data_IF_423242025117
#
_entry.id   IF_423242025117
#
_cell.length_a   1.000
_cell.length_b   1.000
_cell.length_c   1.000
_cell.angle_alpha   90.00
_cell.angle_beta   90.00
_cell.angle_gamma   90.00
#
_symmetry.space_group_name_H-M   'P 1'
#
loop_
_entity.id
_entity.type
_entity.pdbx_description
1 polymer ?
#
# COMPACT_ATOMS: atom_id res chain seq x y z
N UNK A 1 -28.31 -23.35 -2.63
CA UNK A 1 -27.58 -22.03 -3.01
C UNK A 1 -26.58 -22.64 -2.97
N UNK A 2 -25.96 -23.16 -4.53
CA UNK A 2 -24.36 -23.90 -4.86
C UNK A 2 -23.96 -23.25 -4.11
N UNK A 3 -22.92 -24.11 -3.11
CA UNK A 3 -21.66 -24.01 -2.42
C UNK A 3 -20.53 -24.08 -3.27
N UNK A 4 -20.22 -23.20 -3.88
CA UNK A 4 -19.18 -22.82 -4.70
C UNK A 4 -17.62 -23.11 -3.79
N UNK A 5 -17.39 -24.00 -3.87
CA UNK A 5 -15.86 -24.66 -3.01
C UNK A 5 -15.24 -23.75 -3.16
N UNK A 6 -14.61 -22.20 -2.38
CA UNK A 6 -13.47 -21.48 -2.79
C UNK A 6 -12.50 -22.38 -2.73
N UNK A 7 -11.54 -21.89 -3.92
CA UNK A 7 -10.11 -22.53 -3.36
C UNK A 7 -9.35 -22.69 -2.28
N UNK A 8 -8.83 -23.55 -1.22
CA UNK A 8 -8.11 -23.56 0.01
C UNK A 8 -6.80 -23.28 -0.42
N UNK A 9 -5.83 -22.57 0.10
CA UNK A 9 -4.63 -22.41 0.42
C UNK A 9 -3.70 -23.61 0.95
N UNK A 10 -3.04 -24.08 0.42
CA UNK A 10 -1.94 -25.09 1.59
C UNK A 10 -1.91 -24.37 2.37
N UNK A 11 -1.35 -25.97 3.88
CA UNK A 11 -1.02 -25.43 4.97
C UNK A 11 0.67 -24.37 4.74
N UNK A 12 1.54 -24.56 4.13
CA UNK A 12 2.38 -23.73 3.55
C UNK A 12 2.42 -22.59 2.92
N UNK A 13 0.97 -22.45 2.30
CA UNK A 13 0.95 -21.04 2.34
C UNK A 13 0.39 -20.55 3.31
N UNK A 14 -0.60 -20.60 3.86
CA UNK A 14 -1.02 -20.61 5.19
C UNK A 14 0.08 -19.62 6.25
N UNK A 15 0.70 -20.93 6.35
CA UNK A 15 2.24 -20.07 6.83
C UNK A 15 2.75 -19.26 6.71
N UNK A 16 3.17 -19.36 5.57
CA UNK A 16 4.30 -18.28 4.44
C UNK A 16 3.43 -16.80 4.70
N UNK A 17 2.44 -16.76 4.77
CA UNK A 17 1.12 -15.79 4.36
C UNK A 17 1.34 -14.60 5.80
N UNK A 18 1.11 -15.62 6.57
CA UNK A 18 0.70 -15.08 8.26
C UNK A 18 2.35 -14.87 8.91
N UNK A 19 3.17 -15.01 8.44
CA UNK A 19 4.22 -14.58 8.90
C UNK A 19 4.87 -13.26 9.07
N UNK A 20 5.74 -13.00 9.96
CA UNK A 20 5.66 -11.33 10.18
C UNK A 20 6.81 -10.86 9.35
N UNK A 21 6.03 -9.69 8.56
CA UNK A 21 7.14 -9.22 7.11
C UNK A 21 8.45 -9.14 7.73
N UNK A 22 9.62 -8.88 6.70
CA UNK A 22 10.59 -9.35 7.12
C UNK A 22 11.26 -7.60 6.54
N UNK A 23 12.54 -7.00 7.29
CA UNK A 23 12.78 -5.82 6.74
C UNK A 23 13.42 -5.54 5.59
N UNK A 24 14.14 -6.93 5.12
CA UNK A 24 14.29 -6.59 3.55
C UNK A 24 13.20 -6.96 2.62
N UNK A 25 12.09 -7.17 2.76
CA UNK A 25 10.77 -6.93 2.01
C UNK A 25 10.33 -5.38 1.93
N UNK A 26 10.45 -4.59 3.23
CA UNK A 26 10.37 -3.48 3.06
C UNK A 26 10.70 -2.67 2.04
N UNK A 27 12.28 -2.70 2.07
CA UNK A 27 12.99 -2.23 1.54
C UNK A 27 13.29 -2.38 -0.27
N UNK A 28 12.47 -3.73 -0.45
CA UNK A 28 12.83 -4.33 -2.04
C UNK A 28 11.63 -3.73 -2.07
N UNK A 29 10.33 -3.54 -1.92
CA UNK A 29 9.07 -3.00 -1.85
C UNK A 29 9.39 -1.30 -1.91
N UNK A 30 10.20 -0.56 -1.20
CA UNK A 30 10.37 0.96 -1.47
C UNK A 30 11.10 0.93 -2.66
N UNK A 31 12.64 -0.14 -2.87
CA UNK A 31 13.01 -0.07 -4.13
C UNK A 31 12.69 0.25 -5.44
N UNK A 32 11.75 -1.05 -5.67
CA UNK A 32 11.34 -0.87 -6.83
C UNK A 32 9.80 -0.62 -6.74
N UNK A 33 8.87 0.58 -6.14
CA UNK A 33 8.08 1.56 -5.99
C UNK A 33 8.63 2.54 -7.07
N UNK A 34 7.00 2.92 -7.90
CA UNK A 34 7.46 3.64 -9.12
C UNK A 34 7.71 4.92 -8.52
N UNK A 35 8.04 6.06 -9.54
CA UNK A 35 8.71 7.34 -8.97
C UNK A 35 7.93 7.81 -10.66
N UNK A 36 7.28 8.91 -9.99
CA UNK A 36 6.78 10.20 -10.89
C UNK A 36 5.20 10.06 -10.57
N UNK A 37 4.95 9.24 -9.64
CA UNK A 37 3.45 8.96 -8.97
C UNK A 37 2.94 10.64 -8.11
N UNK A 38 2.28 11.01 -8.13
CA UNK A 38 1.73 12.05 -7.57
C UNK A 38 1.34 11.24 -5.80
N UNK A 39 1.92 12.58 -4.93
CA UNK A 39 1.61 11.95 -3.40
C UNK A 39 -0.16 11.89 -3.52
N UNK A 40 -0.08 10.81 -2.01
CA UNK A 40 -1.18 10.47 -1.32
C UNK A 40 -1.95 11.39 -0.90
N UNK A 41 -2.64 11.39 0.19
CA UNK A 41 -3.43 12.55 1.04
C UNK A 41 -2.33 12.81 2.03
N UNK A 42 -1.20 11.87 2.30
CA UNK A 42 -0.25 12.39 2.89
C UNK A 42 1.05 13.35 2.61
N UNK A 43 0.54 13.53 1.53
CA UNK A 43 1.48 14.09 0.45
C UNK A 43 3.04 14.07 0.35
N UNK A 44 3.30 13.03 1.18
CA UNK A 44 4.89 12.64 0.21
C UNK A 44 5.11 11.63 -1.02
N UNK A 45 5.97 12.46 -1.71
CA UNK A 45 6.59 12.09 -3.27
C UNK A 45 7.29 10.74 -3.21
N UNK A 46 7.16 9.61 -4.18
CA UNK A 46 7.98 8.47 -4.22
C UNK A 46 9.22 8.86 -3.79
N UNK A 47 9.71 9.76 -3.92
CA UNK A 47 11.11 10.17 -4.29
C UNK A 47 11.44 9.77 -2.44
N UNK A 48 10.50 10.90 -1.70
CA UNK A 48 10.88 10.95 -0.30
C UNK A 48 10.98 9.28 0.63
N UNK A 49 10.01 8.32 -0.27
CA UNK A 49 10.52 6.83 0.53
C UNK A 49 11.53 6.59 0.04
N UNK A 50 12.66 6.50 -1.72
CA UNK A 50 13.73 6.18 -1.62
C UNK A 50 15.13 7.09 -0.89
N UNK A 51 14.31 8.13 -0.56
CA UNK A 51 15.57 8.58 0.25
C UNK A 51 15.69 8.22 1.98
N UNK A 52 14.82 8.08 2.33
CA UNK A 52 14.84 8.00 3.82
C UNK A 52 14.12 6.59 3.79
N UNK A 53 14.64 5.53 2.87
CA UNK A 53 13.97 4.24 3.58
C UNK A 53 14.81 3.32 4.02
N UNK A 54 16.00 3.79 4.41
CA UNK A 54 16.05 3.11 6.14
C UNK A 54 15.69 3.56 7.24
N UNK A 55 15.39 4.77 7.15
CA UNK A 55 14.53 5.27 8.79
C UNK A 55 13.27 4.98 8.58
N UNK A 56 12.65 5.02 7.29
CA UNK A 56 11.03 4.39 6.94
C UNK A 56 10.95 3.12 7.42
N UNK A 57 11.44 2.37 6.92
CA UNK A 57 11.48 0.49 6.66
C UNK A 57 11.28 0.71 8.45
N UNK A 58 11.94 0.78 9.22
CA UNK A 58 11.88 0.69 10.83
C UNK A 58 10.70 1.01 11.30
N UNK A 59 10.22 2.18 11.09
CA UNK A 59 8.79 3.23 10.57
C UNK A 59 7.58 2.13 10.65
N UNK A 60 7.61 1.83 9.28
CA UNK A 60 6.57 0.87 8.54
C UNK A 60 6.49 -0.12 8.93
N UNK A 61 7.77 -1.18 9.49
CA UNK A 61 7.41 -2.44 10.38
C UNK A 61 6.75 -2.22 11.44
N UNK A 62 7.12 -0.96 12.30
CA UNK A 62 6.12 -0.82 13.73
C UNK A 62 4.94 -0.64 13.15
N UNK A 63 4.54 -0.01 12.44
CA UNK A 63 3.36 -0.07 11.77
C UNK A 63 2.55 -1.34 11.21
N UNK A 64 3.05 -2.02 10.44
CA UNK A 64 2.54 -3.00 10.18
C UNK A 64 2.25 -4.31 11.46
N UNK A 65 3.48 -3.89 11.98
CA UNK A 65 3.24 -4.95 13.43
C UNK A 65 2.49 -4.72 14.12
N UNK A 66 1.78 -3.31 14.38
CA UNK A 66 0.86 -3.29 15.08
C UNK A 66 -0.45 -3.43 14.55
N UNK A 67 -0.39 -3.20 13.09
CA UNK A 67 -1.69 -3.11 12.29
C UNK A 67 -2.24 -4.68 12.85
N UNK A 68 -1.16 -5.87 12.18
CA UNK A 68 -1.19 -7.45 12.35
C UNK A 68 -1.42 -7.53 13.48
N UNK A 69 -1.43 -6.89 15.08
CA UNK A 69 -1.72 -7.17 16.06
C UNK A 69 -2.84 -7.15 16.38
N UNK A 70 -3.15 -5.74 16.29
CA UNK A 70 -4.39 -5.36 16.27
C UNK A 70 -5.88 -5.30 15.69
N UNK A 71 -5.67 -6.59 14.12
CA UNK A 71 -6.36 -6.72 13.10
C UNK A 71 -7.08 -5.75 12.44
N UNK A 72 -6.26 -4.28 12.90
CA UNK A 72 -6.59 -3.14 12.16
C UNK A 72 -5.64 -2.52 11.64
N UNK A 73 -5.94 -1.51 10.85
CA UNK A 73 -4.88 -0.51 9.86
C UNK A 73 -5.20 0.88 10.70
N UNK A 74 -3.98 1.74 10.70
CA UNK A 74 -4.15 2.78 11.40
C UNK A 74 -5.30 3.53 10.54
N UNK A 75 -6.17 5.06 10.87
CA UNK A 75 -7.40 5.14 10.76
C UNK A 75 -6.89 5.91 9.32
N UNK A 76 -5.63 6.52 9.53
CA UNK A 76 -4.53 7.53 8.50
C UNK A 76 -4.41 7.00 6.89
N UNK A 77 -3.97 5.73 7.20
CA UNK A 77 -4.13 4.90 5.44
C UNK A 77 -5.19 4.43 5.25
N UNK A 78 -6.66 4.90 6.24
CA UNK A 78 -7.88 4.48 4.92
C UNK A 78 -8.55 5.49 4.87
N UNK A 79 -7.57 6.94 4.70
CA UNK A 79 -8.34 7.87 4.40
C UNK A 79 -7.98 8.12 2.62
N UNK A 80 -8.76 8.97 1.98
CA UNK A 80 -9.20 8.97 0.54
C UNK A 80 -9.32 10.50 -0.27
N UNK A 81 -8.43 10.53 -0.81
CA UNK A 81 -8.44 11.69 -1.80
C UNK A 81 -9.17 11.30 -2.95
N UNK A 82 -10.11 11.92 -3.22
CA UNK A 82 -10.91 12.35 -4.32
C UNK A 82 -10.15 13.47 -5.53
N UNK A 83 -9.93 12.78 -6.61
CA UNK A 83 -9.60 14.02 -7.97
C UNK A 83 -10.49 13.47 -8.69
N UNK A 84 -11.02 14.94 -9.10
CA UNK A 84 -11.61 14.32 -10.33
C UNK A 84 -10.82 14.77 -11.50
N UNK A 85 -10.50 13.88 -12.29
CA UNK A 85 -9.81 13.65 -13.70
C UNK A 85 -10.87 13.99 -14.75
N UNK A 86 -11.29 14.77 -15.71
CA UNK A 86 -12.24 14.69 -16.76
C UNK A 86 -11.47 14.22 -18.06
N UNK A 87 -12.17 12.82 -18.28
CA UNK A 87 -11.83 12.69 -19.40
C UNK A 87 -11.50 13.37 -20.72
N UNK A 88 -10.35 13.54 -21.50
CA UNK A 88 -9.96 14.26 -22.93
C UNK A 88 -11.25 13.83 -23.90
N UNK A 89 -11.73 15.14 -24.55
CA UNK A 89 -13.03 15.03 -25.14
C UNK A 89 -14.49 14.93 -24.56
N UNK A 90 -14.50 15.10 -23.21
CA UNK A 90 -16.03 15.41 -22.91
C UNK A 90 -16.34 16.70 -22.20
N UNK A 91 -17.99 16.95 -22.43
CA UNK A 91 -17.87 18.49 -22.69
C UNK A 91 -17.74 18.64 -21.17
N UNK A 92 -17.25 19.94 -21.09
CA UNK A 92 -16.37 20.29 -19.52
C UNK A 92 -14.65 19.92 -19.42
N UNK A 93 -13.93 19.93 -20.75
CA UNK A 93 -12.52 19.70 -20.34
C UNK A 93 -12.13 20.87 -20.48
N UNK A 94 -11.79 22.05 -19.10
CA UNK A 94 -10.54 22.38 -19.92
C UNK A 94 -9.71 22.16 -19.72
N UNK A 95 -8.76 22.79 -21.00
CA UNK A 95 -7.65 22.46 -21.30
C UNK A 95 -7.03 23.37 -20.05
N UNK A 96 -5.84 22.82 -19.36
CA UNK A 96 -5.02 23.43 -18.47
C UNK A 96 -3.35 24.09 -19.02
#
# INVERSE_FOLDING_TARGET
MANASLPQLVLEQKEELNRGIMIFEIKEAISVHATGKTPGSDGLPPKFYKTEATSLTLTLKTVYDKAMAAACLPPNLCDKLLILLPKPGSEGAVEL
#
